data_IF_452840303631
#
_entry.id   IF_452840303631
#
_cell.length_a   1.000
_cell.length_b   1.000
_cell.length_c   1.000
_cell.angle_alpha   90.00
_cell.angle_beta   90.00
_cell.angle_gamma   90.00
#
_symmetry.space_group_name_H-M   'P 1'
#
loop_
_entity.id
_entity.type
_entity.pdbx_description
1 polymer ?
#
# COMPACT_ATOMS: atom_id res chain seq x y z
N UNK A 1 6.09 6.54 9.12
CA UNK A 1 5.39 5.17 10.07
C UNK A 1 4.35 6.53 10.31
N UNK A 2 2.85 6.02 10.44
CA UNK A 2 1.10 6.49 10.98
C UNK A 2 0.51 5.59 11.28
N UNK A 3 -0.08 6.41 12.75
CA UNK A 3 -1.41 5.32 12.95
C UNK A 3 -2.71 5.42 11.77
N UNK A 4 -3.67 4.67 12.54
CA UNK A 4 -4.45 4.15 11.69
C UNK A 4 -5.42 5.36 11.26
N UNK A 5 -5.92 5.66 10.10
CA UNK A 5 -6.27 6.78 9.63
C UNK A 5 -6.11 7.95 9.40
N UNK A 6 -5.25 7.59 9.01
CA UNK A 6 -3.71 8.93 8.30
C UNK A 6 -4.15 8.98 6.87
N UNK A 7 -4.57 10.21 6.44
CA UNK A 7 -4.61 10.11 5.00
C UNK A 7 -3.39 11.12 4.05
N UNK A 8 -2.55 10.08 3.84
CA UNK A 8 -1.38 10.16 3.10
C UNK A 8 -1.54 11.53 2.08
N UNK A 9 -2.80 11.16 0.97
CA UNK A 9 -3.42 12.60 0.00
C UNK A 9 -3.28 14.05 1.09
N UNK A 10 -3.95 14.02 2.28
CA UNK A 10 -3.82 14.96 2.64
C UNK A 10 -2.81 15.79 2.89
N UNK A 11 -1.83 14.70 3.76
CA UNK A 11 -0.57 14.99 3.72
C UNK A 11 0.36 15.67 2.57
N UNK A 12 0.04 15.00 1.59
CA UNK A 12 0.63 15.81 0.01
C UNK A 12 -0.09 17.25 -0.10
N UNK A 13 -1.33 17.44 0.32
CA UNK A 13 -1.80 18.65 0.14
C UNK A 13 -1.33 19.64 0.91
N UNK A 14 -1.22 19.47 1.75
CA UNK A 14 -0.49 20.54 3.25
C UNK A 14 1.16 20.59 3.53
N UNK A 15 1.99 19.85 3.14
CA UNK A 15 3.18 20.20 2.54
C UNK A 15 3.10 20.84 1.48
N UNK A 16 2.29 20.78 -0.13
CA UNK A 16 2.44 22.01 -1.05
C UNK A 16 2.08 23.24 -0.46
N UNK A 17 0.70 23.23 0.49
CA UNK A 17 0.45 24.23 0.57
C UNK A 17 1.66 25.19 1.51
N UNK A 18 2.31 24.44 2.46
CA UNK A 18 3.09 24.58 3.44
C UNK A 18 4.38 25.21 2.88
N UNK A 19 4.90 25.02 1.66
CA UNK A 19 5.61 25.08 0.53
C UNK A 19 5.40 26.33 -0.09
N UNK A 20 4.14 26.90 -0.29
CA UNK A 20 4.03 27.93 -1.20
C UNK A 20 3.64 27.65 -2.47
N UNK A 21 3.13 26.21 -2.65
CA UNK A 21 2.66 26.01 -3.81
C UNK A 21 1.44 24.96 -3.46
N UNK A 22 1.31 24.16 -4.71
CA UNK A 22 0.57 22.90 -4.73
C UNK A 22 1.11 21.84 -5.12
N UNK A 23 0.46 20.54 -4.28
CA UNK A 23 1.31 19.15 -4.47
C UNK A 23 -0.26 18.12 -4.27
N UNK A 24 0.63 17.00 -4.52
CA UNK A 24 -0.50 15.76 -4.46
C UNK A 24 0.15 14.70 -4.78
N UNK A 25 -0.31 13.69 -4.45
CA UNK A 25 0.31 11.99 -3.97
C UNK A 25 -0.10 11.71 -5.18
N UNK A 26 1.59 11.46 -6.57
CA UNK A 26 2.06 10.23 -7.83
C UNK A 26 1.58 9.13 -7.28
N UNK A 27 1.61 8.58 -6.30
CA UNK A 27 1.52 6.96 -6.07
C UNK A 27 2.17 6.63 -4.68
N UNK A 28 1.66 5.39 -3.96
CA UNK A 28 1.52 4.92 -2.68
C UNK A 28 1.63 3.96 -2.87
N UNK A 29 2.63 2.80 -2.25
CA UNK A 29 2.81 1.78 -2.18
C UNK A 29 2.43 1.63 -0.23
N UNK A 30 1.61 0.40 0.25
CA UNK A 30 1.80 0.39 1.45
C UNK A 30 2.44 -1.03 1.88
N UNK A 31 3.57 -0.79 2.53
CA UNK A 31 4.40 -1.55 2.71
C UNK A 31 3.98 -2.03 4.04
N UNK A 32 3.22 -2.53 4.97
CA UNK A 32 3.33 -2.87 6.08
C UNK A 32 1.65 -2.76 6.95
N UNK A 33 1.20 -3.41 7.84
CA UNK A 33 -0.13 -3.07 8.66
C UNK A 33 0.17 -4.21 9.63
N UNK A 34 0.22 -3.31 10.55
CA UNK A 34 0.29 -3.81 12.01
C UNK A 34 1.93 -4.81 11.61
N UNK A 35 1.82 -6.40 11.96
CA UNK A 35 2.92 -7.16 11.84
C UNK A 35 3.22 -8.22 10.13
N UNK A 36 2.30 -7.26 9.54
CA UNK A 36 2.49 -8.39 8.25
C UNK A 36 2.69 -7.01 7.62
N UNK A 37 3.97 -7.68 6.45
CA UNK A 37 4.72 -6.53 5.67
C UNK A 37 4.25 -6.92 4.50
N UNK A 38 5.06 -6.23 3.33
CA UNK A 38 4.96 -6.37 2.11
C UNK A 38 5.65 -7.07 1.29
N UNK A 39 6.92 -7.32 1.90
CA UNK A 39 7.79 -8.36 1.61
C UNK A 39 7.69 -9.92 1.77
N UNK A 40 6.51 -10.21 2.95
CA UNK A 40 6.27 -11.44 2.88
C UNK A 40 4.69 -11.50 2.34
N UNK A 41 4.11 -10.46 1.51
CA UNK A 41 3.16 -10.63 0.80
C UNK A 41 3.12 -12.30 -0.28
N UNK A 42 2.27 -12.55 -0.43
CA UNK A 42 1.99 -13.40 -1.68
C UNK A 42 1.46 -13.00 -2.64
N UNK A 43 1.75 -12.84 -4.16
CA UNK A 43 1.49 -12.38 -5.29
C UNK A 43 0.34 -12.78 -5.71
N UNK A 44 -0.62 -12.31 -6.41
CA UNK A 44 -2.06 -12.70 -6.85
C UNK A 44 -1.64 -14.23 -7.85
N UNK A 45 -0.55 -14.05 -8.94
CA UNK A 45 0.08 -15.14 -9.13
C UNK A 45 0.64 -16.37 -8.25
N UNK A 46 1.13 -15.92 -7.22
CA UNK A 46 1.79 -16.97 -6.42
C UNK A 46 0.06 -17.98 -5.59
N UNK A 47 -0.83 -16.91 -5.22
CA UNK A 47 -2.15 -17.53 -4.90
C UNK A 47 -3.22 -18.56 -5.68
N UNK A 48 -2.63 -18.18 -7.34
CA UNK A 48 -3.67 -18.92 -8.48
C UNK A 48 -3.13 -20.14 -8.56
N UNK A 49 -1.91 -20.27 -8.49
CA UNK A 49 -0.90 -21.52 -8.32
C UNK A 49 -1.00 -22.44 -7.53
N UNK A 50 -1.26 -21.75 -5.96
CA UNK A 50 -1.87 -22.56 -4.71
C UNK A 50 -2.73 -22.53 -5.06
N UNK A 51 -3.93 -22.52 -5.67
CA UNK A 51 -5.30 -22.82 -5.55
C UNK A 51 -5.45 -23.80 -6.87
N UNK A 52 -4.63 -24.17 -8.24
CA UNK A 52 -5.02 -24.62 -9.31
C UNK A 52 -4.07 -26.02 -9.10
N UNK A 53 -3.72 -26.10 -7.95
CA UNK A 53 -3.18 -27.32 -7.71
C UNK A 53 -4.20 -28.72 -6.95
N UNK A 54 -5.26 -27.93 -6.35
CA UNK A 54 -6.23 -28.39 -5.73
C UNK A 54 -7.19 -29.18 -7.20
N UNK A 55 -7.07 -28.96 -7.93
CA UNK A 55 -8.07 -29.44 -9.03
C UNK A 55 -7.71 -30.74 -9.84
N UNK A 56 -7.06 -31.16 -9.28
CA UNK A 56 -6.66 -33.02 -9.70
C UNK A 56 -6.78 -33.17 -8.47
N UNK A 57 -8.37 -33.60 -8.65
CA UNK A 57 -8.91 -35.27 -7.63
C UNK A 57 -9.81 -35.38 -8.62
#
# INVERSE_FOLDING_TARGET
KCSKGTYIRSLARDLGRACGSGAYLGGLVRIAIGPYRLENAMTIEDFEKSICNFETF
#
